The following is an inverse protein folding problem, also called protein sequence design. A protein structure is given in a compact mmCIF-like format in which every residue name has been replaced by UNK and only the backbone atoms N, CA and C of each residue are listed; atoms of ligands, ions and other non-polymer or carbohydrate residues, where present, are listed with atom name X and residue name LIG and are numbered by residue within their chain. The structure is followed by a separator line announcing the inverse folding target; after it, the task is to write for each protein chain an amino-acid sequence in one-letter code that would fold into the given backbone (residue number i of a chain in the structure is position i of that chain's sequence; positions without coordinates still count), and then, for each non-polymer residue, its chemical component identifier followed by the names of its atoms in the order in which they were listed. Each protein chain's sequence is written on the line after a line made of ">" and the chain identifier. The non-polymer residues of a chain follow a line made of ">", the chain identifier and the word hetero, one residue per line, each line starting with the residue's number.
data_IF_081184458593
#
_entry.id   IF_081184458593
#
_cell.length_a   1.000
_cell.length_b   1.000
_cell.length_c   1.000
_cell.angle_alpha   90.00
_cell.angle_beta   90.00
_cell.angle_gamma   90.00
#
_symmetry.space_group_name_H-M   'P 1'
#
loop_
_entity.id
_entity.type
_entity.pdbx_description
1 polymer ?
#
# COMPACT_ATOMS: atom_id res chain seq x y z
N UNK A 1 63.12 67.08 39.41
CA UNK A 1 63.23 68.51 39.15
C UNK A 1 62.39 68.51 37.87
N UNK A 2 61.19 69.62 38.25
CA UNK A 2 60.34 70.53 37.18
C UNK A 2 59.86 69.48 36.06
N UNK A 3 58.31 69.63 35.36
CA UNK A 3 57.89 70.25 35.59
C UNK A 3 56.15 69.86 35.13
N UNK A 4 55.06 71.27 36.15
CA UNK A 4 53.96 70.74 35.96
C UNK A 4 53.07 71.17 34.29
N UNK A 5 51.71 70.95 34.34
CA UNK A 5 50.75 71.21 33.70
C UNK A 5 50.38 71.19 32.70
N UNK A 6 49.46 70.62 32.09
CA UNK A 6 48.00 71.07 31.69
C UNK A 6 47.52 71.05 30.17
N UNK A 7 46.32 70.37 30.00
CA UNK A 7 45.24 71.28 29.08
C UNK A 7 45.84 70.23 27.49
N UNK A 8 44.42 69.36 27.06
CA UNK A 8 43.19 69.35 27.50
C UNK A 8 43.39 70.35 25.81
N UNK A 9 42.89 69.94 24.38
CA UNK A 9 41.71 70.28 23.36
C UNK A 9 42.06 69.59 22.23
N UNK A 10 41.17 68.89 21.24
CA UNK A 10 41.31 69.03 20.35
C UNK A 10 41.90 68.02 19.39
N UNK A 11 41.79 66.92 18.29
CA UNK A 11 40.54 66.35 17.64
C UNK A 11 40.87 64.96 17.45
N UNK A 12 39.47 64.20 17.77
CA UNK A 12 38.87 63.96 16.69
C UNK A 12 39.08 63.86 15.41
N UNK A 13 39.50 62.22 14.95
CA UNK A 13 39.85 61.84 13.52
C UNK A 13 40.76 60.72 13.29
N UNK A 14 40.75 59.86 13.03
CA UNK A 14 42.37 58.64 12.87
C UNK A 14 42.22 57.77 14.40
N UNK A 15 41.58 57.04 14.54
CA UNK A 15 41.99 55.43 14.70
C UNK A 15 40.81 54.94 14.91
N UNK A 16 40.22 54.41 13.41
CA UNK A 16 39.07 53.55 13.63
C UNK A 16 39.51 52.57 12.40
N UNK A 17 40.61 52.81 12.18
CA UNK A 17 41.06 51.89 10.93
C UNK A 17 41.58 51.05 11.25
N UNK A 18 41.54 50.05 12.10
CA UNK A 18 42.21 48.83 11.61
C UNK A 18 41.17 47.17 12.77
N UNK A 19 40.25 47.93 12.70
CA UNK A 19 39.35 45.78 12.98
C UNK A 19 37.78 46.29 11.78
N UNK A 20 38.39 46.40 10.54
CA UNK A 20 37.27 45.50 9.21
C UNK A 20 38.06 44.91 8.55
N UNK A 21 38.44 44.10 8.08
CA UNK A 21 37.84 43.48 7.00
C UNK A 21 37.54 42.04 7.09
N UNK A 22 36.48 41.25 7.36
CA UNK A 22 35.77 40.28 7.55
C UNK A 22 34.01 40.16 7.30
N UNK A 23 33.47 40.71 6.66
CA UNK A 23 32.26 41.41 6.32
C UNK A 23 32.52 41.50 4.57
N UNK A 24 32.89 41.02 3.57
CA UNK A 24 33.34 41.14 2.55
C UNK A 24 33.04 39.74 1.47
N UNK A 25 32.02 38.77 2.22
CA UNK A 25 31.45 37.89 1.46
C UNK A 25 29.80 37.38 2.16
N UNK A 26 29.32 38.69 1.78
CA UNK A 26 28.08 38.47 1.43
C UNK A 26 27.43 38.23 -0.15
N UNK A 27 27.71 37.20 -0.33
CA UNK A 27 27.21 36.35 -1.86
C UNK A 27 25.97 36.79 -1.42
N UNK A 28 25.56 37.38 -2.64
CA UNK A 28 23.63 37.64 -2.72
C UNK A 28 23.14 36.52 -2.72
N UNK A 29 22.55 35.87 -1.91
CA UNK A 29 21.93 34.36 -2.29
C UNK A 29 20.86 34.98 -3.58
N UNK A 30 21.24 33.91 -4.55
CA UNK A 30 20.69 33.80 -5.70
C UNK A 30 18.76 34.25 -5.30
N UNK A 31 18.46 35.13 -5.61
CA UNK A 31 16.89 34.94 -5.65
C UNK A 31 16.01 33.82 -6.42
N UNK A 32 15.49 32.93 -5.82
CA UNK A 32 14.58 32.06 -7.08
C UNK A 32 14.08 32.64 -7.82
N UNK A 33 14.76 33.13 -9.63
CA UNK A 33 13.33 32.92 -10.25
C UNK A 33 12.11 32.15 -9.43
N UNK A 34 10.78 33.28 -9.73
CA UNK A 34 9.74 32.44 -10.34
C UNK A 34 9.59 31.58 -10.91
N UNK A 35 10.02 30.51 -11.85
CA UNK A 35 9.28 29.59 -12.09
C UNK A 35 8.29 29.69 -13.15
N UNK A 36 7.92 31.00 -14.21
CA UNK A 36 7.31 30.33 -14.74
C UNK A 36 7.10 29.54 -15.76
N UNK A 37 6.21 28.14 -15.57
CA UNK A 37 5.88 27.52 -16.45
C UNK A 37 6.85 25.98 -16.65
N UNK A 38 6.82 25.53 -15.44
CA UNK A 38 6.78 23.99 -15.44
C UNK A 38 6.18 23.83 -16.15
N UNK A 39 6.13 22.66 -17.10
CA UNK A 39 5.48 22.11 -17.50
C UNK A 39 5.40 20.35 -16.77
N UNK A 40 4.25 20.27 -16.08
CA UNK A 40 4.30 19.23 -15.26
C UNK A 40 5.07 17.64 -15.90
N UNK A 41 6.06 17.58 -15.48
CA UNK A 41 6.64 16.57 -15.68
C UNK A 41 6.68 15.02 -15.13
N UNK A 42 6.95 13.35 -15.32
CA UNK A 42 6.65 12.14 -14.75
C UNK A 42 7.67 12.68 -13.31
N UNK A 43 7.46 12.33 -12.17
CA UNK A 43 8.44 12.38 -11.05
C UNK A 43 10.04 11.60 -11.19
N UNK A 44 9.51 10.82 -11.63
CA UNK A 44 10.27 9.66 -12.46
C UNK A 44 10.59 9.22 -13.84
N UNK A 45 11.77 8.87 -13.87
CA UNK A 45 12.15 8.32 -15.47
C UNK A 45 11.77 7.01 -15.88
N UNK A 46 11.80 6.21 -16.97
CA UNK A 46 11.08 5.08 -16.72
C UNK A 46 12.37 3.87 -16.08
N UNK A 47 13.50 4.49 -16.65
CA UNK A 47 15.25 3.78 -16.12
C UNK A 47 14.95 3.94 -14.64
N UNK A 48 14.60 5.29 -13.68
CA UNK A 48 14.87 5.17 -12.86
C UNK A 48 13.57 4.81 -11.63
N UNK A 49 12.45 4.45 -12.60
CA UNK A 49 11.30 3.58 -12.06
C UNK A 49 12.00 1.74 -12.23
N UNK A 50 12.58 1.86 -13.45
CA UNK A 50 13.02 0.31 -13.49
C UNK A 50 14.17 -0.27 -12.55
N UNK A 51 14.88 0.92 -12.26
CA UNK A 51 16.07 0.99 -11.32
C UNK A 51 15.74 0.87 -10.17
N UNK A 52 14.76 1.61 -9.20
CA UNK A 52 14.30 1.14 -8.05
C UNK A 52 13.31 -0.09 -7.79
N UNK A 53 12.59 -0.33 -9.01
CA UNK A 53 11.88 -1.65 -8.56
C UNK A 53 12.90 -3.05 -8.64
N UNK A 54 14.07 -3.32 -9.43
CA UNK A 54 14.22 -3.94 -10.05
C UNK A 54 15.50 -3.99 -8.00
N UNK A 55 15.68 -3.12 -8.19
CA UNK A 55 16.42 -3.06 -6.59
C UNK A 55 16.00 -3.33 -5.29
N UNK A 56 14.03 -3.06 -5.38
CA UNK A 56 13.64 -3.38 -4.19
C UNK A 56 13.11 -5.31 -4.18
N UNK A 57 12.98 -5.92 -5.97
CA UNK A 57 12.48 -6.89 -5.74
C UNK A 57 13.83 -7.84 -5.54
N UNK A 58 15.04 -7.38 -6.14
CA UNK A 58 16.44 -8.44 -5.40
C UNK A 58 16.38 -8.42 -3.66
N UNK A 59 15.97 -7.03 -3.55
CA UNK A 59 16.38 -7.26 -1.64
C UNK A 59 15.19 -8.66 -1.02
N UNK A 60 13.84 -8.04 -1.69
CA UNK A 60 12.82 -9.25 -1.45
C UNK A 60 13.28 -11.06 -1.99
N UNK A 61 14.15 -10.79 -3.12
CA UNK A 61 14.54 -12.22 -3.21
C UNK A 61 15.33 -12.38 -2.19
N UNK A 62 17.00 -11.76 -1.97
CA UNK A 62 17.43 -11.73 -0.71
C UNK A 62 17.11 -12.25 0.65
N UNK A 63 15.94 -11.45 0.98
CA UNK A 63 15.09 -11.89 2.57
C UNK A 63 14.34 -12.97 2.22
N UNK A 64 13.66 -13.26 0.81
CA UNK A 64 12.92 -14.84 1.00
C UNK A 64 14.24 -15.87 0.89
N UNK A 65 15.09 -15.48 0.54
CA UNK A 65 16.25 -16.67 0.15
C UNK A 65 16.70 -17.00 1.84
N UNK A 66 17.06 -15.90 2.36
CA UNK A 66 17.48 -16.23 3.80
C UNK A 66 16.64 -16.99 4.83
N UNK A 67 15.14 -16.52 4.18
CA UNK A 67 14.18 -16.55 5.57
C UNK A 67 13.56 -15.84 6.34
N UNK A 68 14.55 -14.29 5.81
CA UNK A 68 14.50 -13.44 7.06
C UNK A 68 13.64 -12.38 7.31
N UNK A 69 12.06 -12.81 8.13
CA UNK A 69 11.30 -11.63 7.99
C UNK A 69 12.06 -10.18 8.35
N UNK A 70 12.79 -10.05 9.05
CA UNK A 70 13.23 -8.69 9.21
C UNK A 70 13.99 -7.94 8.03
N UNK A 71 14.36 -9.00 6.93
CA UNK A 71 15.04 -8.16 6.09
C UNK A 71 14.13 -7.52 4.71
N UNK A 72 12.68 -7.54 4.67
CA UNK A 72 11.70 -7.08 4.19
C UNK A 72 11.47 -5.26 4.60
N UNK A 73 11.47 -4.88 5.94
CA UNK A 73 11.12 -3.28 6.12
C UNK A 73 11.78 -2.35 5.06
N UNK A 74 13.14 -2.25 4.82
CA UNK A 74 13.77 -2.18 4.52
C UNK A 74 13.51 -0.88 3.04
N UNK A 75 12.57 -2.51 2.20
CA UNK A 75 12.14 -1.86 1.08
C UNK A 75 10.40 -2.21 0.67
N UNK A 76 9.91 -2.98 1.81
CA UNK A 76 8.40 -2.95 2.10
C UNK A 76 7.73 -2.40 2.87
N UNK A 77 6.26 -1.90 3.28
CA UNK A 77 5.88 -1.26 3.84
C UNK A 77 4.50 -1.77 3.76
N UNK A 78 3.19 -0.62 4.64
CA UNK A 78 1.67 -1.17 4.61
C UNK A 78 1.40 -2.42 4.79
N UNK A 79 0.46 -2.88 3.73
CA UNK A 79 -0.35 -4.38 3.71
C UNK A 79 1.10 -5.50 3.45
N UNK A 80 1.82 -5.18 2.52
CA UNK A 80 2.68 -5.81 1.98
C UNK A 80 3.56 -6.56 2.37
N UNK A 81 4.26 -5.58 3.54
CA UNK A 81 4.88 -5.96 4.49
C UNK A 81 4.60 -6.95 5.59
N UNK A 82 3.01 -6.82 6.18
CA UNK A 82 2.65 -7.74 6.85
C UNK A 82 2.01 -9.08 6.35
N UNK A 83 2.10 -8.74 5.18
CA UNK A 83 1.80 -10.21 4.41
C UNK A 83 2.78 -11.16 4.08
N UNK A 84 4.12 -10.32 3.58
CA UNK A 84 5.48 -10.62 3.20
C UNK A 84 5.99 -11.56 4.48
N UNK A 85 5.82 -11.01 5.90
CA UNK A 85 6.42 -11.61 7.06
C UNK A 85 5.37 -12.64 8.16
N UNK A 86 4.69 -12.75 7.12
CA UNK A 86 3.24 -13.73 7.54
C UNK A 86 3.96 -15.02 7.00
N UNK A 87 3.73 -14.50 5.35
CA UNK A 87 4.26 -16.19 4.38
C UNK A 87 5.45 -16.53 4.99
N UNK A 88 6.69 -15.77 5.25
CA UNK A 88 7.96 -15.94 5.40
C UNK A 88 8.21 -16.81 6.90
N UNK A 89 7.33 -16.27 7.62
CA UNK A 89 7.03 -16.96 9.16
C UNK A 89 6.06 -18.52 8.65
N UNK A 90 4.96 -18.53 7.76
CA UNK A 90 4.80 -19.61 7.34
C UNK A 90 5.96 -20.57 7.12
N UNK A 91 6.96 -20.27 5.55
CA UNK A 91 7.56 -20.99 5.46
C UNK A 91 9.00 -21.72 6.17
N UNK A 92 9.17 -20.48 7.29
CA UNK A 92 10.18 -20.93 8.07
C UNK A 92 9.64 -22.06 9.37
N UNK A 93 8.15 -22.13 9.46
CA UNK A 93 7.16 -23.29 10.27
C UNK A 93 7.11 -24.54 9.35
N UNK A 94 7.59 -24.75 8.11
CA UNK A 94 7.50 -25.68 7.33
C UNK A 94 6.09 -26.01 6.22
N UNK A 95 5.04 -24.71 6.54
CA UNK A 95 3.89 -24.36 5.29
C UNK A 95 4.39 -24.10 4.08
N UNK A 96 6.17 -24.09 3.63
CA UNK A 96 6.28 -23.51 2.68
C UNK A 96 6.10 -22.08 2.09
N UNK A 97 6.60 -21.27 1.17
CA UNK A 97 6.20 -19.90 0.76
C UNK A 97 5.13 -20.50 -0.58
N UNK A 98 4.06 -19.45 0.14
CA UNK A 98 2.97 -18.96 -0.71
C UNK A 98 3.71 -18.93 -2.15
N UNK A 99 2.35 -19.86 -2.63
CA UNK A 99 2.08 -19.85 -4.65
C UNK A 99 2.22 -19.17 -4.94
N UNK A 100 1.77 -17.65 -4.16
CA UNK A 100 1.06 -16.39 -4.93
C UNK A 100 2.38 -15.50 -4.75
N UNK A 101 3.24 -15.74 -3.81
CA UNK A 101 4.10 -14.81 -3.47
C UNK A 101 5.22 -14.45 -4.55
N UNK A 102 5.18 -14.83 -5.36
CA UNK A 102 6.54 -14.52 -6.96
C UNK A 102 5.86 -13.13 -7.58
N UNK A 103 6.72 -12.39 -7.63
CA UNK A 103 7.30 -11.08 -7.94
C UNK A 103 7.58 -11.26 -9.65
N UNK A 104 6.89 -10.87 -10.20
CA UNK A 104 7.65 -10.87 -12.01
C UNK A 104 8.53 -9.57 -11.81
N UNK A 105 9.73 -9.57 -12.84
CA UNK A 105 10.51 -8.62 -12.88
C UNK A 105 10.28 -7.65 -14.22
N UNK A 106 9.61 -8.58 -15.19
CA UNK A 106 9.42 -7.23 -16.19
C UNK A 106 7.87 -7.29 -15.83
N UNK A 107 7.60 -6.17 -16.60
CA UNK A 107 6.48 -5.39 -16.82
C UNK A 107 5.41 -5.07 -18.04
N UNK A 108 4.82 -5.12 -17.85
CA UNK A 108 3.53 -4.89 -18.89
C UNK A 108 3.34 -3.10 -19.30
N UNK A 109 3.37 -2.90 -17.77
CA UNK A 109 3.18 -1.17 -18.09
C UNK A 109 3.40 -0.85 -16.29
N UNK A 110 4.05 0.34 -16.45
CA UNK A 110 3.88 1.31 -15.31
C UNK A 110 3.32 2.47 -15.63
N UNK A 111 2.62 3.17 -14.13
CA UNK A 111 2.56 4.44 -14.48
C UNK A 111 2.92 5.31 -13.40
N UNK A 112 3.33 6.68 -13.79
CA UNK A 112 4.25 7.44 -13.10
C UNK A 112 3.39 8.87 -12.43
N UNK A 113 3.45 9.37 -11.17
CA UNK A 113 2.39 10.19 -10.93
C UNK A 113 3.19 11.53 -11.38
N UNK A 114 2.09 12.56 -11.57
CA UNK A 114 2.74 14.07 -12.09
C UNK A 114 3.03 14.70 -10.68
N UNK A 115 2.74 14.38 -9.37
CA UNK A 115 2.97 15.31 -8.60
C UNK A 115 3.98 15.64 -8.01
N UNK A 116 4.05 17.08 -7.59
CA UNK A 116 5.42 17.72 -7.16
C UNK A 116 4.80 17.19 -6.11
N UNK A 117 4.22 16.98 -4.80
CA UNK A 117 4.55 16.72 -3.60
C UNK A 117 4.54 15.48 -3.13
N UNK A 118 4.06 15.22 -1.69
CA UNK A 118 4.33 13.65 -0.84
C UNK A 118 2.61 13.42 -0.66
N UNK A 119 3.19 12.30 -0.50
CA UNK A 119 3.85 10.90 -1.04
C UNK A 119 3.26 10.71 -2.17
N UNK A 120 4.42 10.09 -2.77
CA UNK A 120 4.06 9.80 -4.69
C UNK A 120 3.99 8.34 -4.42
N UNK A 121 2.97 8.16 -5.38
CA UNK A 121 2.75 6.60 -5.24
C UNK A 121 2.90 5.90 -6.96
N UNK A 122 3.57 5.35 -7.44
CA UNK A 122 4.01 4.42 -8.32
C UNK A 122 3.50 3.16 -8.64
N UNK A 123 2.50 2.85 -10.10
CA UNK A 123 1.72 1.78 -10.46
C UNK A 123 2.33 1.02 -10.93
N UNK A 124 2.66 -0.17 -11.15
CA UNK A 124 3.42 -0.90 -11.86
C UNK A 124 3.01 -2.27 -11.86
N UNK A 125 1.92 -2.76 -13.26
CA UNK A 125 1.38 -4.23 -13.48
C UNK A 125 2.30 -4.94 -14.21
N UNK A 126 2.67 -6.05 -13.48
CA UNK A 126 4.05 -6.83 -14.02
C UNK A 126 3.53 -7.73 -15.30
N UNK A 127 4.38 -8.65 -15.88
CA UNK A 127 3.97 -9.80 -17.08
C UNK A 127 3.10 -10.57 -16.01
N UNK A 128 2.64 -11.95 -16.51
CA UNK A 128 2.34 -12.94 -15.89
C UNK A 128 3.58 -13.75 -15.14
N UNK A 129 3.54 -14.57 -14.22
CA UNK A 129 4.84 -15.84 -13.52
C UNK A 129 4.88 -16.42 -15.19
N UNK A 130 6.16 -17.12 -14.36
CA UNK A 130 6.80 -17.92 -15.48
C UNK A 130 5.55 -19.33 -15.69
N UNK A 131 5.20 -19.70 -14.61
CA UNK A 131 3.95 -20.79 -14.31
C UNK A 131 2.38 -19.91 -14.88
N UNK A 132 2.14 -18.73 -15.88
CA UNK A 132 1.38 -18.28 -15.99
C UNK A 132 0.18 -18.13 -14.93
N UNK A 133 0.39 -17.51 -13.96
CA UNK A 133 -0.24 -16.72 -12.80
C UNK A 133 -0.61 -15.20 -13.47
N UNK A 134 -1.85 -15.00 -13.05
CA UNK A 134 -2.08 -13.73 -13.22
C UNK A 134 -0.83 -12.40 -12.98
N UNK A 135 -1.29 -11.43 -13.39
CA UNK A 135 -0.42 -10.20 -13.34
C UNK A 135 -0.73 -9.50 -11.78
N UNK A 136 0.33 -8.78 -11.37
CA UNK A 136 0.46 -8.16 -10.14
C UNK A 136 0.27 -6.77 -10.33
N UNK A 137 -0.94 -6.24 -9.80
CA UNK A 137 -0.75 -4.78 -9.58
C UNK A 137 0.48 -4.36 -8.03
N UNK A 138 1.49 -3.75 -8.72
CA UNK A 138 1.93 -3.38 -7.49
C UNK A 138 2.14 -1.57 -7.02
N UNK A 139 2.10 -1.34 -5.94
CA UNK A 139 2.22 0.35 -5.33
C UNK A 139 3.43 0.37 -4.60
N UNK A 140 4.26 1.25 -5.50
CA UNK A 140 5.43 1.64 -4.97
C UNK A 140 5.30 3.22 -4.24
N UNK A 141 5.44 3.50 -3.08
CA UNK A 141 5.27 4.63 -2.41
C UNK A 141 6.50 5.41 -2.13
N UNK A 142 6.80 6.72 -1.98
CA UNK A 142 7.36 7.38 -1.66
C UNK A 142 7.35 8.22 -0.42
N UNK A 143 6.95 8.11 0.70
CA UNK A 143 6.84 9.11 1.36
C UNK A 143 7.45 10.31 1.88
N UNK A 144 8.06 10.77 1.13
CA UNK A 144 9.10 11.89 1.02
C UNK A 144 10.28 11.94 0.69
N UNK A 145 11.21 12.93 -0.06
CA UNK A 145 12.29 13.25 -0.31
C UNK A 145 13.21 13.03 0.18
N UNK A 146 13.79 12.58 1.52
CA UNK A 146 14.80 12.04 2.05
C UNK A 146 14.78 10.10 2.34
N UNK A 147 13.28 9.73 1.75
CA UNK A 147 12.86 8.16 2.45
C UNK A 147 12.95 7.63 0.56
N UNK A 148 13.87 6.07 0.91
CA UNK A 148 13.23 5.46 -0.72
C UNK A 148 12.33 5.50 -0.54
N UNK A 149 11.71 5.01 -1.99
CA UNK A 149 10.22 3.88 -2.82
C UNK A 149 10.46 2.46 -1.51
N UNK A 150 9.12 2.53 -1.50
CA UNK A 150 8.64 0.70 -0.64
C UNK A 150 7.61 0.55 -1.52
N UNK A 151 7.61 -1.20 -1.65
CA UNK A 151 6.87 -1.71 -1.83
C UNK A 151 5.85 -1.98 -1.00
N UNK A 152 4.34 -1.28 -1.15
CA UNK A 152 3.50 -0.89 -0.41
C UNK A 152 2.32 -1.89 -0.09
N UNK A 153 1.85 -2.31 -1.36
CA UNK A 153 0.80 -3.35 -1.60
C UNK A 153 1.30 -3.72 -3.21
N UNK A 154 0.51 -5.01 -2.91
CA UNK A 154 0.39 -5.90 -4.14
C UNK A 154 -1.10 -6.47 -4.23
N UNK A 155 -1.60 -6.27 -5.51
CA UNK A 155 -2.68 -6.98 -5.68
C UNK A 155 -2.17 -8.28 -6.96
N UNK A 156 -3.40 -9.26 -6.78
CA UNK A 156 -2.78 -10.57 -7.87
C UNK A 156 -4.32 -9.96 -8.44
N UNK A 157 -4.21 -9.48 -10.09
CA UNK A 157 -5.51 -9.32 -11.32
C UNK A 157 -5.96 -10.85 -11.11
N UNK A 158 -7.45 -9.70 -11.47
CA UNK A 158 -8.32 -12.00 -11.57
C UNK A 158 -8.05 -11.69 -13.17
N UNK A 159 -8.24 -12.85 -13.20
CA UNK A 159 -8.29 -13.31 -14.84
C UNK A 159 -9.16 -12.32 -15.40
N UNK A 160 -8.88 -12.41 -16.99
CA UNK A 160 -10.20 -11.95 -17.55
C UNK A 160 -10.05 -10.17 -17.16
N UNK A 161 -9.77 -9.45 -15.92
CA UNK A 161 -9.73 -8.32 -15.16
C UNK A 161 -10.10 -7.43 -16.35
N UNK A 162 -10.41 -6.20 -15.96
CA UNK A 162 -10.55 -5.11 -17.16
C UNK A 162 -10.11 -4.02 -16.78
N UNK A 163 -9.20 -3.71 -16.35
CA UNK A 163 -8.21 -2.70 -16.57
C UNK A 163 -8.10 -1.29 -17.29
N UNK A 164 -9.16 0.10 -16.49
CA UNK A 164 -9.01 1.07 -17.64
C UNK A 164 -8.01 1.60 -18.06
N UNK A 165 -7.72 2.56 -18.93
CA UNK A 165 -6.62 2.90 -19.77
C UNK A 165 -5.86 3.87 -18.59
N UNK A 166 -4.28 3.77 -18.42
CA UNK A 166 -3.93 4.73 -17.71
C UNK A 166 -2.94 5.50 -18.67
N UNK A 167 -2.43 7.00 -18.68
CA UNK A 167 -1.58 7.47 -18.69
C UNK A 167 -0.01 6.56 -19.20
N UNK A 168 0.86 7.01 -20.63
CA UNK A 168 1.52 6.25 -20.50
C UNK A 168 2.99 7.17 -19.60
N UNK A 169 4.01 6.43 -19.11
CA UNK A 169 5.11 7.02 -18.01
C UNK A 169 6.03 8.10 -18.70
N UNK A 170 6.00 7.97 -19.91
CA UNK A 170 6.49 9.63 -20.39
C UNK A 170 5.69 10.86 -20.61
N UNK A 171 4.40 10.32 -20.46
CA UNK A 171 3.24 11.68 -20.07
C UNK A 171 3.28 11.80 -18.74
N UNK A 172 3.12 10.40 -18.04
CA UNK A 172 2.66 10.71 -16.49
C UNK A 172 1.24 10.50 -15.78
N UNK A 173 0.44 10.10 -14.75
CA UNK A 173 -0.55 10.18 -14.73
C UNK A 173 -1.03 11.23 -13.48
N UNK A 174 -2.44 11.70 -13.50
CA UNK A 174 -2.68 12.39 -12.01
C UNK A 174 -3.35 11.78 -11.42
N UNK A 175 -2.93 11.47 -10.05
CA UNK A 175 -3.17 10.85 -8.71
C UNK A 175 -4.91 11.06 -8.54
N UNK A 176 -5.33 10.06 -8.11
CA UNK A 176 -6.63 10.14 -7.62
C UNK A 176 -6.75 10.75 -5.92
N UNK A 177 -8.05 11.17 -5.18
CA UNK A 177 -7.86 11.31 -3.72
C UNK A 177 -8.79 10.48 -3.00
N UNK A 178 -8.53 10.58 -1.94
CA UNK A 178 -9.81 9.80 -0.98
C UNK A 178 -11.30 10.22 -1.23
N UNK A 179 -11.68 11.59 -1.79
CA UNK A 179 -12.61 12.10 -1.90
C UNK A 179 -13.09 12.78 -3.34
N UNK A 180 -12.34 11.87 -4.39
CA UNK A 180 -12.94 12.26 -5.62
C UNK A 180 -14.30 12.29 -5.71
N UNK A 181 -15.61 12.98 -5.79
CA UNK A 181 -16.90 13.02 -5.72
C UNK A 181 -17.52 12.89 -7.08
N UNK A 182 -16.83 12.48 -8.49
CA UNK A 182 -17.41 12.58 -9.25
C UNK A 182 -17.53 11.09 -9.70
N UNK A 183 -17.14 10.77 -8.87
CA UNK A 183 -17.20 8.78 -9.29
C UNK A 183 -18.88 7.98 -8.74
N UNK A 184 -18.65 7.15 -8.58
CA UNK A 184 -20.01 6.47 -8.48
C UNK A 184 -20.17 5.83 -6.75
N UNK A 185 -18.82 6.15 -6.52
CA UNK A 185 -18.73 6.34 -5.25
C UNK A 185 -16.86 6.94 -4.83
N UNK A 186 -17.51 8.07 -3.48
CA UNK A 186 -15.77 8.38 -3.15
C UNK A 186 -14.97 7.27 -3.11
N UNK A 187 -13.37 7.42 -3.61
CA UNK A 187 -12.67 6.38 -3.03
C UNK A 187 -12.64 5.78 -1.54
N UNK A 188 -12.59 6.51 -0.39
CA UNK A 188 -13.07 5.75 0.88
C UNK A 188 -14.25 5.36 0.79
N UNK A 189 -15.47 5.80 0.18
CA UNK A 189 -16.94 5.42 0.95
C UNK A 189 -16.62 3.51 -0.22
N UNK A 190 -15.91 3.99 -1.23
CA UNK A 190 -16.17 2.02 -2.33
C UNK A 190 -15.15 1.29 -1.44
N UNK A 191 -14.19 1.85 -0.54
CA UNK A 191 -13.87 -0.07 0.09
C UNK A 191 -14.67 0.35 1.32
N UNK A 192 -15.07 1.29 2.05
CA UNK A 192 -15.99 1.47 2.63
C UNK A 192 -16.69 0.33 2.57
N UNK A 193 -18.00 0.35 1.49
CA UNK A 193 -19.17 0.21 1.22
C UNK A 193 -18.42 -1.51 0.75
N UNK A 194 -17.58 -1.31 -0.07
CA UNK A 194 -16.91 -2.68 -0.28
C UNK A 194 -16.65 -3.96 0.49
N UNK A 195 -16.01 -3.57 1.89
CA UNK A 195 -15.65 -4.27 3.48
C UNK A 195 -17.25 -4.59 3.43
N UNK A 196 -18.35 -3.83 3.28
CA UNK A 196 -19.74 -4.29 3.85
C UNK A 196 -20.05 -5.29 3.19
N UNK A 197 -19.69 -5.66 1.64
CA UNK A 197 -20.28 -6.28 0.66
C UNK A 197 -19.35 -7.45 1.28
N UNK A 198 -18.38 -7.38 1.54
CA UNK A 198 -17.47 -8.87 2.02
C UNK A 198 -18.07 -9.51 2.90
N UNK A 199 -18.68 -8.44 4.14
CA UNK A 199 -19.28 -8.95 4.97
C UNK A 199 -20.64 -9.65 5.24
N UNK A 200 -21.42 -8.70 4.30
CA UNK A 200 -22.95 -9.42 4.36
C UNK A 200 -23.33 -9.56 2.83
N UNK A 201 -22.60 -10.14 1.99
CA UNK A 201 -22.58 -10.65 0.90
C UNK A 201 -23.86 -9.62 -0.08
N UNK A 202 -24.96 -10.67 -0.71
CA UNK A 202 -25.77 -10.61 -1.51
C UNK A 202 -27.08 -9.63 -0.35
N UNK A 203 -26.81 -9.80 1.23
CA UNK A 203 -27.82 -8.74 1.95
C UNK A 203 -27.12 -7.53 2.18
N UNK A 204 -25.82 -7.53 1.63
CA UNK A 204 -24.99 -5.18 1.88
C UNK A 204 -26.07 -4.62 0.93
N UNK A 205 -26.96 -3.67 1.69
CA UNK A 205 -27.15 -2.23 0.77
C UNK A 205 -26.71 -1.97 -0.28
N UNK A 206 -25.17 -2.40 -0.33
CA UNK A 206 -24.03 -1.62 -1.29
C UNK A 206 -24.01 -2.78 -2.09
N UNK A 207 -24.51 -4.08 -2.39
CA UNK A 207 -24.18 -5.30 -3.07
C UNK A 207 -24.44 -4.88 -4.45
N UNK A 208 -25.60 -3.70 -5.03
CA UNK A 208 -25.86 -3.53 -6.37
C UNK A 208 -25.20 -2.27 -6.77
N UNK A 209 -23.86 -1.92 -6.00
CA UNK A 209 -23.00 -1.00 -6.76
C UNK A 209 -21.92 -1.95 -7.13
N UNK A 210 -21.71 -2.76 -6.76
CA UNK A 210 -20.71 -3.75 -7.16
C UNK A 210 -20.83 -4.70 -8.06
N UNK A 211 -20.01 -5.06 -9.01
CA UNK A 211 -20.30 -6.17 -10.43
C UNK A 211 -19.31 -7.50 -9.98
N UNK A 212 -19.95 -8.35 -10.19
CA UNK A 212 -19.84 -9.69 -9.18
C UNK A 212 -18.35 -10.08 -9.74
N UNK A 213 -17.50 -10.72 -8.18
CA UNK A 213 -16.14 -11.01 -8.67
C UNK A 213 -15.27 -12.24 -7.61
N UNK A 214 -13.87 -12.34 -8.48
CA UNK A 214 -13.31 -13.75 -7.74
C UNK A 214 -13.03 -13.37 -6.36
N UNK A 215 -13.02 -12.54 -5.47
CA UNK A 215 -12.72 -12.54 -4.09
C UNK A 215 -13.65 -12.89 -3.19
N UNK A 216 -15.09 -12.39 -3.78
CA UNK A 216 -16.62 -12.45 -2.76
C UNK A 216 -17.03 -13.65 -3.38
N UNK A 217 -16.73 -14.29 -4.52
CA UNK A 217 -16.98 -15.68 -4.93
C UNK A 217 -15.89 -16.89 -3.88
N UNK A 218 -15.03 -17.02 -3.95
CA UNK A 218 -13.83 -17.36 -3.17
C UNK A 218 -14.35 -17.02 -1.45
N UNK A 219 -14.45 -16.19 -0.99
CA UNK A 219 -14.86 -15.68 0.60
C UNK A 219 -16.00 -16.62 0.83
N UNK A 220 -17.04 -16.48 0.00
CA UNK A 220 -18.84 -17.22 -0.13
C UNK A 220 -18.45 -18.77 -0.08
N UNK A 221 -17.93 -19.08 -1.09
CA UNK A 221 -17.71 -20.57 -1.08
C UNK A 221 -16.81 -20.96 -0.17
N UNK A 222 -15.77 -20.46 0.77
CA UNK A 222 -14.68 -20.64 2.29
C UNK A 222 -15.93 -19.97 3.04
N UNK A 223 -16.82 -19.31 3.29
CA UNK A 223 -17.41 -19.41 4.46
C UNK A 223 -18.61 -20.70 4.49
N UNK A 224 -19.41 -20.48 3.64
CA UNK A 224 -20.17 -21.85 3.68
C UNK A 224 -19.59 -23.06 4.00
N UNK A 225 -18.56 -23.67 3.39
CA UNK A 225 -17.92 -24.77 3.71
C UNK A 225 -17.30 -24.27 5.32
N UNK A 226 -16.88 -23.70 5.64
CA UNK A 226 -16.76 -23.47 7.05
C UNK A 226 -17.91 -23.74 8.07
N UNK A 227 -19.11 -23.12 7.52
CA UNK A 227 -20.20 -22.86 8.15
C UNK A 227 -21.36 -24.47 8.16
N UNK A 228 -21.23 -25.25 7.54
CA UNK A 228 -21.10 -26.34 7.64
C UNK A 228 -20.95 -27.05 8.16
N UNK A 229 -19.17 -27.13 8.30
CA UNK A 229 -18.63 -27.67 9.46
C UNK A 229 -18.86 -27.18 10.45
N UNK A 230 -19.05 -26.04 11.12
CA UNK A 230 -19.59 -25.61 12.40
C UNK A 230 -20.85 -25.79 12.82
N UNK A 231 -21.73 -25.68 12.23
CA UNK A 231 -22.92 -26.62 12.38
C UNK A 231 -23.19 -28.02 12.68
N UNK A 232 -22.77 -28.88 12.29
CA UNK A 232 -22.57 -30.17 11.86
C UNK A 232 -21.58 -30.19 13.92
N UNK A 233 -21.17 -29.61 14.23
CA UNK A 233 -19.74 -29.18 15.37
C UNK A 233 -20.86 -28.21 16.96
N UNK A 234 -22.30 -27.53 16.22
CA UNK A 234 -22.80 -26.74 17.16
C UNK A 234 -22.03 -25.57 17.45
N UNK A 235 -21.41 -25.09 16.74
CA UNK A 235 -20.23 -23.98 16.53
C UNK A 235 -21.09 -22.97 15.88
N UNK A 236 -20.15 -21.53 15.72
CA UNK A 236 -20.52 -21.13 15.40
C UNK A 236 -19.74 -19.85 14.57
N UNK A 237 -19.64 -18.78 13.80
CA UNK A 237 -18.60 -18.08 13.12
C UNK A 237 -18.99 -16.42 12.92
N UNK A 238 -18.36 -15.93 12.58
CA UNK A 238 -18.45 -14.69 12.63
C UNK A 238 -17.29 -13.82 11.61
N UNK A 239 -17.46 -13.12 10.69
CA UNK A 239 -16.31 -12.19 10.33
C UNK A 239 -16.58 -10.39 10.28
N UNK A 240 -15.60 -10.00 10.74
CA UNK A 240 -16.11 -8.55 10.47
C UNK A 240 -14.55 -7.97 9.55
N UNK A 241 -15.03 -7.05 8.56
CA UNK A 241 -14.45 -6.82 7.44
C UNK A 241 -14.17 -5.12 8.11
N UNK A 242 -12.94 -4.89 8.01
CA UNK A 242 -12.43 -3.33 8.74
C UNK A 242 -11.74 -2.46 7.77
N UNK A 243 -11.77 -1.27 6.96
CA UNK A 243 -10.89 -0.70 6.27
C UNK A 243 -10.09 0.01 7.00
N UNK A 244 -8.78 0.56 6.39
CA UNK A 244 -7.44 1.53 6.59
C UNK A 244 -7.28 1.83 5.94
N UNK A 245 -7.80 3.22 6.31
CA UNK A 245 -7.95 4.57 5.22
C UNK A 245 -6.99 5.33 4.46
N UNK A 246 -5.93 5.39 5.86
CA UNK A 246 -4.41 5.49 5.62
C UNK A 246 -3.55 4.51 4.69
N UNK A 247 -4.12 3.34 4.39
CA UNK A 247 -2.90 2.18 3.37
C UNK A 247 -4.57 1.96 1.94
N UNK A 248 -4.39 3.40 1.87
CA UNK A 248 -4.98 3.74 0.14
C UNK A 248 -4.40 4.34 -0.70
N UNK A 249 -4.60 3.93 -2.21
CA UNK A 249 -3.61 5.00 -2.56
C UNK A 249 -4.32 4.59 -4.20
N UNK A 250 -4.45 6.32 -4.90
CA UNK A 250 -5.86 6.56 -5.43
C UNK A 250 -5.25 6.56 -7.03
N UNK A 251 -5.24 6.16 -8.34
CA UNK A 251 -4.84 6.42 -9.25
C UNK A 251 -5.68 6.49 -10.61
N UNK A 252 -5.72 7.81 -11.12
CA UNK A 252 -6.55 8.58 -11.83
C UNK A 252 -6.54 7.57 -13.48
N UNK A 253 -7.27 7.26 -14.09
CA UNK A 253 -7.37 6.66 -15.12
C UNK A 253 -7.38 7.43 -15.97
N UNK A 254 -6.94 7.74 -17.36
CA UNK A 254 -6.64 8.25 -18.32
C UNK A 254 -7.89 8.80 -19.10
N UNK A 255 -8.02 10.00 -19.41
CA UNK A 255 -8.96 10.76 -19.68
C UNK A 255 -10.58 11.10 -18.75
N UNK A 256 -10.01 11.29 -17.63
CA UNK A 256 -10.24 11.06 -16.41
C UNK A 256 -11.64 9.85 -16.19
N UNK A 257 -11.57 8.86 -16.80
CA UNK A 257 -12.56 7.64 -17.11
C UNK A 257 -12.94 7.05 -15.37
N UNK A 258 -12.10 7.49 -14.37
CA UNK A 258 -12.55 6.92 -13.20
C UNK A 258 -11.27 6.73 -12.12
N UNK A 259 -11.26 6.14 -11.30
CA UNK A 259 -10.10 5.89 -10.33
C UNK A 259 -10.01 4.40 -10.54
N UNK A 260 -9.05 3.89 -10.15
CA UNK A 260 -8.10 2.72 -9.34
C UNK A 260 -7.42 2.97 -8.37
N UNK A 261 -8.73 2.35 -7.20
CA UNK A 261 -8.58 2.44 -6.20
C UNK A 261 -7.52 1.12 -5.47
N UNK A 262 -6.12 1.01 -4.87
CA UNK A 262 -5.77 0.29 -4.43
C UNK A 262 -5.81 0.28 -2.72
N UNK A 263 -6.61 -0.44 -2.36
CA UNK A 263 -6.79 -0.16 -0.19
C UNK A 263 -6.50 -2.02 0.53
N UNK A 264 -6.03 -1.46 1.64
CA UNK A 264 -6.22 -2.31 2.84
C UNK A 264 -7.39 -2.71 3.24
N UNK A 265 -8.31 -4.13 3.42
CA UNK A 265 -9.06 -4.34 4.16
C UNK A 265 -8.42 -5.57 5.16
N UNK A 266 -8.58 -5.03 6.69
CA UNK A 266 -8.43 -6.31 7.38
C UNK A 266 -9.82 -7.63 7.42
N UNK A 267 -9.63 -8.36 7.41
CA UNK A 267 -10.32 -9.14 8.20
C UNK A 267 -10.21 -9.70 9.30
N UNK A 268 -11.06 -10.09 10.80
CA UNK A 268 -11.06 -10.64 11.63
C UNK A 268 -12.08 -11.63 11.27
N UNK A 269 -11.69 -13.25 11.62
CA UNK A 269 -12.73 -14.21 11.26
C UNK A 269 -12.94 -15.15 12.82
N UNK A 270 -13.98 -14.90 13.54
CA UNK A 270 -13.72 -15.65 14.69
C UNK A 270 -14.62 -16.79 14.59
N UNK A 271 -14.06 -18.01 15.49
CA UNK A 271 -14.81 -19.38 14.77
C UNK A 271 -15.24 -19.97 16.84
N UNK A 272 -16.18 -20.19 16.98
CA UNK A 272 -16.57 -20.98 18.09
C UNK A 272 -16.76 -22.33 18.30
N UNK A 273 -16.27 -23.36 18.61
CA UNK A 273 -16.86 -24.36 18.63
C UNK A 273 -17.86 -24.97 19.53
N UNK A 274 -18.50 -25.69 19.04
CA UNK A 274 -20.04 -26.03 20.01
C UNK A 274 -19.47 -27.34 21.79
N UNK A 275 -20.34 -27.40 22.48
CA UNK A 275 -20.47 -28.92 23.28
C UNK A 275 -19.01 -28.44 24.13
N UNK A 276 -18.20 -27.46 24.25
CA UNK A 276 -17.31 -27.35 25.04
C UNK A 276 -15.69 -28.21 24.16
N UNK A 277 -15.99 -28.27 23.30
CA UNK A 277 -14.39 -28.74 21.92
C UNK A 277 -13.49 -27.70 21.57
N UNK A 278 -12.82 -27.81 21.51
CA UNK A 278 -11.98 -26.54 20.57
C UNK A 278 -11.67 -26.34 19.40
N UNK A 279 -11.73 -25.49 19.25
CA UNK A 279 -11.35 -25.03 17.89
C UNK A 279 -9.84 -24.74 17.22
N UNK A 280 -9.48 -25.59 16.13
CA UNK A 280 -8.46 -25.93 15.56
C UNK A 280 -8.31 -25.00 14.30
N UNK A 281 -6.97 -24.79 13.54
CA UNK A 281 -6.88 -23.81 12.87
C UNK A 281 -7.73 -24.47 11.81
N UNK A 282 -7.53 -23.95 10.43
CA UNK A 282 -8.72 -24.33 9.32
C UNK A 282 -7.27 -24.51 8.39
N UNK A 283 -6.90 -24.51 8.07
CA UNK A 283 -5.27 -24.55 7.30
C UNK A 283 -4.06 -24.58 7.85
N UNK A 284 -3.22 -25.58 6.95
CA UNK A 284 -1.84 -25.29 7.67
C UNK A 284 -0.67 -23.98 7.77
N UNK A 285 -1.43 -23.32 7.01
CA UNK A 285 -1.11 -21.75 7.19
C UNK A 285 -1.42 -21.21 8.47
N UNK A 286 -3.06 -21.54 8.96
CA UNK A 286 -2.94 -21.14 9.88
C UNK A 286 -2.85 -21.83 11.11
N UNK A 287 -2.49 -22.96 11.15
CA UNK A 287 -1.68 -23.72 11.89
C UNK A 287 -0.29 -23.58 12.05
N UNK A 288 0.22 -23.28 10.96
CA UNK A 288 2.01 -22.59 10.98
C UNK A 288 1.88 -21.37 11.86
N UNK A 289 0.72 -20.40 12.01
CA UNK A 289 1.20 -19.25 12.38
C UNK A 289 0.40 -19.18 14.16
N UNK A 290 -0.36 -20.01 13.94
CA UNK A 290 -0.80 -20.30 15.39
C UNK A 290 0.20 -20.93 16.33
N UNK A 291 1.52 -21.67 15.84
CA UNK A 291 2.23 -22.39 16.86
C UNK A 291 1.91 -22.52 17.94
N UNK A 292 1.17 -23.40 18.57
CA UNK A 292 0.92 -23.57 19.98
C UNK A 292 0.31 -24.93 19.78
N UNK A 293 0.17 -25.57 20.86
CA UNK A 293 -0.71 -26.45 20.86
C UNK A 293 -1.83 -26.81 21.92
N UNK A 294 -2.27 -24.89 22.61
CA UNK A 294 -2.77 -24.82 23.60
C UNK A 294 -4.15 -24.16 22.84
N UNK A 295 -5.37 -24.96 22.47
CA UNK A 295 -6.11 -24.51 21.96
C UNK A 295 -7.11 -24.51 23.07
N UNK A 296 -8.50 -23.51 22.70
CA UNK A 296 -9.74 -23.18 23.13
C UNK A 296 -10.52 -22.99 22.74
N UNK A 297 -12.07 -23.03 23.08
CA UNK A 297 -13.12 -23.01 22.38
C UNK A 297 -13.14 -22.09 21.30
N UNK A 298 -12.31 -21.28 21.36
CA UNK A 298 -12.74 -19.98 20.28
C UNK A 298 -11.34 -19.61 19.66
N UNK A 299 -11.51 -19.39 17.86
CA UNK A 299 -10.11 -19.22 17.56
C UNK A 299 -10.50 -17.79 16.81
N UNK A 300 -9.71 -17.03 16.74
CA UNK A 300 -9.50 -15.79 15.73
C UNK A 300 -8.35 -15.71 15.07
N UNK A 301 -8.80 -15.69 13.60
CA UNK A 301 -7.70 -15.55 12.51
C UNK A 301 -7.78 -14.03 12.49
N UNK A 302 -7.07 -13.14 12.26
CA UNK A 302 -6.53 -11.86 11.18
C UNK A 302 -6.03 -12.14 9.87
N UNK A 303 -6.45 -11.63 8.78
CA UNK A 303 -6.50 -11.87 7.41
C UNK A 303 -6.39 -10.02 6.99
N UNK A 304 -5.22 -9.92 6.30
CA UNK A 304 -4.94 -8.53 5.31
C UNK A 304 -5.21 -8.97 4.02
N UNK A 305 -6.21 -7.99 3.61
CA UNK A 305 -6.91 -7.90 2.04
C UNK A 305 -6.00 -7.00 1.53
N UNK A 306 -5.68 -6.80 0.72
CA UNK A 306 -5.34 -5.70 -0.46
C UNK A 306 -6.07 -5.76 -1.58
N UNK A 307 -7.36 -5.02 -1.81
CA UNK A 307 -8.33 -4.88 -3.24
C UNK A 307 -7.81 -4.13 -3.42
N UNK A 308 -8.10 -4.16 -4.96
CA UNK A 308 -7.97 -3.29 -6.26
C UNK A 308 -9.54 -2.97 -6.97
N UNK A 309 -10.09 -1.77 -6.58
CA UNK A 309 -11.31 -1.49 -7.46
C UNK A 309 -11.16 -0.53 -8.33
N UNK A 310 -12.05 -0.69 -9.38
CA UNK A 310 -11.84 0.37 -10.63
C UNK A 310 -13.39 0.75 -10.05
N UNK A 311 -13.19 2.20 -10.11
CA UNK A 311 -14.47 3.10 -9.57
C UNK A 311 -14.64 3.89 -10.65
N UNK A 312 -15.41 3.55 -11.43
CA UNK A 312 -16.09 4.52 -12.56
C UNK A 312 -16.32 6.37 -12.58
N UNK A 313 -16.52 7.05 -13.24
CA UNK A 313 -17.50 8.46 -13.08
C UNK A 313 -19.02 7.81 -12.81
N UNK A 314 -19.59 8.79 -12.29
CA UNK A 314 -20.98 8.61 -11.94
C UNK A 314 -22.02 8.64 -13.03
N UNK A 315 -21.82 9.36 -14.09
CA UNK A 315 -21.96 9.70 -15.19
C UNK A 315 -22.20 8.31 -16.62
N UNK A 316 -21.42 7.38 -15.80
CA UNK A 316 -21.18 6.00 -16.80
C UNK A 316 -22.29 5.09 -16.82
N UNK A 317 -23.07 5.19 -15.59
CA UNK A 317 -23.86 3.84 -15.38
C UNK A 317 -23.51 2.58 -15.22
N UNK A 318 -21.90 2.32 -15.11
CA UNK A 318 -21.80 1.63 -14.42
C UNK A 318 -21.49 0.92 -13.02
N UNK A 319 -21.07 -0.09 -13.00
CA UNK A 319 -21.19 -0.70 -11.13
C UNK A 319 -18.99 -0.69 -11.23
N UNK A 320 -19.18 -0.54 -9.47
CA UNK A 320 -18.08 -0.52 -9.12
C UNK A 320 -16.95 -2.13 -9.59
N UNK A 321 -16.14 -1.89 -9.66
CA UNK A 321 -15.48 -3.17 -10.37
C UNK A 321 -13.91 -4.02 -9.33
N UNK A 322 -14.24 -4.86 -8.83
CA UNK A 322 -12.39 -5.67 -8.30
C UNK A 322 -12.30 -6.16 -9.11
N UNK A 323 -10.93 -5.72 -9.29
CA UNK A 323 -10.19 -6.02 -10.48
C UNK A 323 -8.84 -6.95 -9.97
N UNK A 324 -8.19 -6.91 -8.90
CA UNK A 324 -7.65 -7.49 -8.31
C UNK A 324 -7.78 -7.73 -6.74
N UNK A 325 -7.57 -8.53 -5.96
CA UNK A 325 -6.71 -8.81 -4.69
C UNK A 325 -5.50 -9.68 -4.15
N UNK A 326 -5.36 -9.69 -2.59
CA UNK A 326 -4.69 -10.44 -2.15
C UNK A 326 -5.19 -11.03 -0.72
N UNK A 327 -5.05 -11.87 -0.18
CA UNK A 327 -6.03 -12.08 0.99
C UNK A 327 -5.05 -13.38 1.65
N UNK A 328 -4.26 -13.15 3.16
CA UNK A 328 -3.27 -13.44 3.77
C UNK A 328 -3.54 -13.61 5.06
N UNK A 329 -4.05 -14.61 5.87
CA UNK A 329 -3.67 -14.77 6.91
C UNK A 329 -2.45 -14.40 7.66
N UNK A 330 -2.48 -13.60 8.37
CA UNK A 330 -1.02 -12.96 9.38
C UNK A 330 -1.13 -13.60 10.86
N UNK A 331 -2.34 -13.39 11.50
CA UNK A 331 -2.54 -13.66 12.80
C UNK A 331 -3.62 -14.77 12.95
N UNK A 332 -2.91 -16.15 13.98
CA UNK A 332 -4.06 -16.65 14.53
C UNK A 332 -3.65 -16.66 15.86
N UNK A 333 -5.15 -17.07 16.85
CA UNK A 333 -5.33 -16.49 18.48
C UNK A 333 -6.34 -17.41 19.00
N UNK A 334 -5.91 -18.32 19.68
CA UNK A 334 -6.82 -18.76 20.90
C UNK A 334 -7.70 -17.72 21.48
N UNK A 335 -8.64 -17.93 21.55
CA UNK A 335 -9.65 -16.60 22.57
C UNK A 335 -10.03 -17.22 24.36
#
# INVERSE_FOLDING_TARGET
>A
MNKRWNKLCVAALACVALVVPLTACEGRLPTPAADTSTKVAPDLTEAQEKKIRLKILKTIDEADQAKNPDGYAAVMGGPQLDIRISQTTINQRGGGMSKYATIPKDIAQTVIPLDDGWPRSVFTITTTTEDQQSKRLLVFDQESAQQNYKLMAMARLFEGAKLPKFEIPTIGSQMGTAKDEKLVATPVDALTQYADVLQNGSKSQYASKFADDLLRQELANTTAKVQEGMQRNNGTQEQKFTVVPEQMWVMRAADGAGDLVVGRINGEWTRKAGDGRESQPASDDEKALFNSDKYTSTMKVTYVNVVALYIPLASSGEQITAVGADRQPVKVEAL
#
